data_IF_937498812267
#
_entry.id   IF_937498812267
#
_cell.length_a   1.000
_cell.length_b   1.000
_cell.length_c   1.000
_cell.angle_alpha   90.00
_cell.angle_beta   90.00
_cell.angle_gamma   90.00
#
_symmetry.space_group_name_H-M   'P 1'
#
loop_
_entity.id
_entity.type
_entity.pdbx_description
1 polymer ?
#
# COMPACT_ATOMS: atom_id res chain seq x y z
N UNK A 1 -8.25 -0.21 -23.53
CA UNK A 1 -8.91 -0.13 -22.80
C UNK A 1 -9.33 0.20 -21.95
N UNK A 2 -9.21 0.58 -22.50
CA UNK A 2 -8.86 0.52 -21.52
C UNK A 2 -8.82 0.22 -21.12
N UNK A 3 -8.99 0.27 -21.01
CA UNK A 3 -9.37 0.75 -20.66
C UNK A 3 -10.20 0.88 -19.90
N UNK A 4 -10.21 1.17 -20.10
CA UNK A 4 -10.73 1.71 -19.77
C UNK A 4 -11.71 1.48 -19.13
N UNK A 5 -11.43 1.66 -19.82
CA UNK A 5 -12.42 1.44 -19.17
C UNK A 5 -12.62 1.33 -18.73
N UNK A 6 -12.92 1.35 -18.71
CA UNK A 6 -13.56 1.34 -18.02
C UNK A 6 -13.30 0.90 -17.77
N UNK A 7 -13.55 0.77 -18.17
CA UNK A 7 -13.75 0.63 -16.82
C UNK A 7 -14.03 1.23 -16.46
N UNK A 8 -14.46 1.30 -16.84
CA UNK A 8 -15.03 1.63 -15.63
C UNK A 8 -15.66 1.46 -15.15
N UNK A 9 -15.46 1.27 -15.38
CA UNK A 9 -16.47 1.02 -14.46
C UNK A 9 -17.31 1.52 -13.87
N UNK A 10 -17.40 1.20 -13.93
CA UNK A 10 -18.26 1.42 -12.67
C UNK A 10 -18.74 0.60 -12.31
N UNK A 11 -17.97 0.96 -12.07
CA UNK A 11 -18.35 0.54 -11.34
C UNK A 11 -19.83 0.37 -11.12
N UNK A 12 -19.91 -0.96 -10.87
CA UNK A 12 -20.96 -0.85 -10.56
C UNK A 12 -20.65 -0.87 -8.80
N UNK A 13 -21.32 0.02 -7.84
CA UNK A 13 -21.43 0.05 -6.56
C UNK A 13 -21.92 -1.41 -6.19
N UNK A 14 -21.01 -1.64 -5.00
CA UNK A 14 -21.28 -3.28 -4.62
C UNK A 14 -20.22 -4.54 -4.90
N UNK A 15 -20.00 -3.87 -6.81
CA UNK A 15 -18.99 -4.64 -7.23
C UNK A 15 -17.82 -4.36 -6.99
N UNK A 16 -17.49 -3.34 -6.67
CA UNK A 16 -16.02 -2.75 -6.48
C UNK A 16 -15.51 -3.83 -5.85
N UNK A 17 -13.79 -3.84 -6.34
CA UNK A 17 -12.63 -5.00 -5.74
C UNK A 17 -12.33 -3.80 -4.69
N UNK A 18 -11.61 -4.26 -3.75
CA UNK A 18 -10.75 -3.66 -2.66
C UNK A 18 -9.67 -3.57 -3.48
N UNK A 19 -8.99 -2.14 -3.09
CA UNK A 19 -8.06 -1.35 -3.82
C UNK A 19 -6.85 -1.07 -2.68
N UNK A 20 -6.15 -1.99 -3.48
CA UNK A 20 -4.32 -1.93 -2.49
C UNK A 20 -3.13 -0.43 -3.15
N UNK A 21 -2.63 0.31 -2.48
CA UNK A 21 -2.12 1.04 -3.21
C UNK A 21 -0.49 0.30 -3.34
N UNK A 22 0.40 0.03 -4.33
CA UNK A 22 1.84 -0.06 -4.20
C UNK A 22 3.01 1.36 -4.72
N UNK A 23 3.55 1.66 -3.65
CA UNK A 23 4.51 3.03 -3.92
C UNK A 23 5.67 2.04 -3.92
N UNK A 24 6.49 2.12 -5.19
CA UNK A 24 7.88 2.25 -5.19
C UNK A 24 8.63 2.94 -6.36
N UNK A 25 9.87 3.41 -6.12
CA UNK A 25 10.35 3.81 -7.71
C UNK A 25 10.77 3.03 -8.32
N UNK A 26 11.16 1.61 -8.15
CA UNK A 26 11.62 0.54 -9.00
C UNK A 26 10.39 -0.06 -10.01
N UNK A 27 10.01 0.28 -11.00
CA UNK A 27 8.97 -0.18 -11.84
C UNK A 27 9.30 -1.97 -11.85
N UNK A 28 10.42 -2.89 -11.66
CA UNK A 28 10.62 -3.86 -11.55
C UNK A 28 9.58 -4.39 -10.45
N UNK A 29 9.68 -3.84 -8.83
CA UNK A 29 9.25 -4.34 -8.20
C UNK A 29 7.85 -4.23 -8.26
N UNK A 30 7.46 -2.93 -8.33
CA UNK A 30 6.18 -2.63 -8.51
C UNK A 30 5.41 -3.66 -9.37
N UNK A 31 5.95 -3.92 -10.55
CA UNK A 31 5.37 -5.17 -11.68
C UNK A 31 5.33 -6.64 -10.79
N UNK A 32 6.23 -7.01 -10.18
CA UNK A 32 6.20 -7.87 -9.04
C UNK A 32 5.22 -8.16 -7.94
N UNK A 33 4.83 -6.93 -7.53
CA UNK A 33 3.99 -7.22 -6.69
C UNK A 33 2.79 -7.26 -7.15
N UNK A 34 2.55 -6.30 -8.30
CA UNK A 34 1.23 -6.48 -8.84
C UNK A 34 1.27 -7.99 -9.60
N UNK A 35 2.03 -8.58 -9.80
CA UNK A 35 1.29 -9.65 -10.63
C UNK A 35 1.39 -11.25 -9.07
N UNK A 36 1.81 -10.53 -8.10
CA UNK A 36 1.69 -11.30 -7.35
C UNK A 36 0.23 -11.02 -6.31
N UNK A 37 0.18 -9.74 -6.43
CA UNK A 37 -1.35 -9.88 -6.38
C UNK A 37 -2.43 -10.22 -7.47
N UNK A 38 -2.05 -10.26 -8.21
CA UNK A 38 -3.12 -10.40 -9.42
C UNK A 38 -4.06 -11.60 -9.28
N UNK A 39 -3.77 -12.55 -8.98
CA UNK A 39 -4.28 -13.49 -7.79
C UNK A 39 -5.61 -13.68 -7.19
N UNK A 40 -5.23 -12.46 -6.29
CA UNK A 40 -6.09 -12.05 -5.57
C UNK A 40 -7.98 -11.41 -5.74
N UNK A 41 -8.37 -11.06 -5.04
CA UNK A 41 -9.62 -10.21 -5.40
C UNK A 41 -9.15 -8.52 -4.82
N UNK A 42 -8.19 -8.18 -5.54
CA UNK A 42 -7.96 -7.08 -5.50
C UNK A 42 -7.76 -5.99 -6.38
N UNK A 43 -7.91 -4.69 -6.13
CA UNK A 43 -7.64 -3.39 -7.73
C UNK A 43 -6.00 -2.89 -6.77
N UNK A 44 -5.24 -3.43 -7.84
CA UNK A 44 -3.57 -2.62 -7.11
C UNK A 44 -3.43 -1.48 -8.26
N UNK A 45 -3.04 -0.21 -7.51
CA UNK A 45 -3.16 0.67 -8.38
C UNK A 45 -1.11 1.30 -8.24
N UNK A 46 -0.68 1.68 -8.77
CA UNK A 46 0.76 2.05 -8.45
C UNK A 46 1.23 3.25 -8.19
N UNK A 47 2.09 4.07 -7.83
CA UNK A 47 3.17 5.17 -7.61
C UNK A 47 4.11 5.22 -8.04
N UNK A 48 4.93 5.64 -7.90
CA UNK A 48 6.45 5.84 -8.29
C UNK A 48 7.25 7.02 -7.12
N UNK A 49 6.15 7.60 -6.75
CA UNK A 49 6.84 8.75 -5.60
C UNK A 49 5.88 8.67 -4.59
N UNK A 50 6.33 9.18 -3.45
CA UNK A 50 5.12 9.21 -2.22
C UNK A 50 4.25 10.13 -2.28
N UNK A 51 4.83 11.45 -3.13
CA UNK A 51 3.80 12.76 -3.38
C UNK A 51 2.47 12.17 -4.11
N UNK A 52 2.97 11.52 -4.99
CA UNK A 52 1.67 10.48 -5.63
C UNK A 52 0.82 9.55 -5.16
N UNK A 53 1.06 8.93 -4.04
CA UNK A 53 0.74 7.74 -3.29
C UNK A 53 -0.26 8.87 -2.22
N UNK A 54 0.61 9.95 -1.87
CA UNK A 54 -0.36 10.93 -0.73
C UNK A 54 -1.49 11.46 -1.46
N UNK A 55 -1.52 12.15 -3.02
CA UNK A 55 -2.39 12.16 -3.89
C UNK A 55 -3.67 11.04 -3.80
N UNK A 56 -2.88 10.05 -4.17
CA UNK A 56 -4.12 8.66 -5.01
C UNK A 56 -4.88 8.77 -3.18
N UNK A 57 -4.21 8.47 -1.93
CA UNK A 57 -4.96 8.32 -1.20
C UNK A 57 -6.08 9.50 -0.85
N UNK A 58 -5.82 10.86 -1.03
CA UNK A 58 -6.70 11.91 -0.86
C UNK A 58 -7.92 11.97 -1.69
N UNK A 59 -7.52 10.86 -2.73
CA UNK A 59 -8.89 10.65 -3.20
C UNK A 59 -9.81 9.15 -3.44
N UNK A 60 -9.08 8.44 -2.81
CA UNK A 60 -9.51 7.11 -3.02
C UNK A 60 -9.26 6.11 -1.87
N UNK A 61 -10.05 5.54 -1.55
CA UNK A 61 -10.10 4.63 -0.16
C UNK A 61 -9.41 3.12 -0.37
N UNK A 62 -7.97 2.96 0.06
CA UNK A 62 -7.54 2.14 0.09
C UNK A 62 -7.59 1.40 1.17
N UNK A 63 -7.19 0.12 0.90
CA UNK A 63 -7.53 -0.79 1.81
C UNK A 63 -6.16 -1.54 2.76
N UNK A 64 -5.12 -1.01 2.02
CA UNK A 64 -3.55 -1.29 2.54
C UNK A 64 -2.71 -0.41 1.58
N UNK A 65 -1.38 0.17 1.83
CA UNK A 65 -0.60 0.58 1.27
C UNK A 65 0.75 -0.28 1.35
N UNK A 66 1.29 -0.37 0.17
CA UNK A 66 2.52 -1.11 0.45
C UNK A 66 3.43 0.41 -0.12
N UNK A 67 4.22 0.56 0.70
CA UNK A 67 5.14 1.34 0.73
C UNK A 67 7.06 1.14 1.08
N UNK A 68 7.86 1.55 0.15
CA UNK A 68 9.65 1.57 0.11
C UNK A 68 9.96 2.75 0.61
N UNK A 69 10.63 2.44 1.84
CA UNK A 69 11.28 3.28 2.95
C UNK A 69 12.01 4.30 1.82
N UNK A 70 12.49 3.86 1.15
CA UNK A 70 13.75 4.51 0.50
C UNK A 70 13.28 5.38 -1.00
N UNK A 71 12.52 6.26 -0.64
CA UNK A 71 11.84 6.79 -1.99
C UNK A 71 12.54 8.14 -2.70
N UNK A 72 12.50 8.65 -3.68
CA UNK A 72 13.19 10.01 -3.92
C UNK A 72 12.33 11.16 -3.17
N UNK A 73 13.23 12.25 -2.81
CA UNK A 73 12.08 13.43 -2.58
C UNK A 73 11.96 13.06 -1.27
N UNK A 74 10.08 13.22 -0.94
CA UNK A 74 9.51 12.64 0.46
C UNK A 74 10.21 11.44 0.95
N UNK A 75 11.28 11.31 2.31
CA UNK A 75 11.39 9.58 2.69
C UNK A 75 10.12 9.34 3.23
N UNK A 76 10.32 7.56 2.96
CA UNK A 76 8.87 7.11 3.60
C UNK A 76 8.91 6.56 4.77
N UNK A 77 9.73 7.66 6.04
CA UNK A 77 8.86 7.37 7.38
C UNK A 77 8.50 8.94 7.17
N UNK A 78 8.89 10.05 6.95
CA UNK A 78 8.02 11.00 6.31
C UNK A 78 6.61 11.19 5.72
N UNK A 79 6.76 10.38 4.47
CA UNK A 79 5.39 9.61 3.96
C UNK A 79 4.36 9.03 5.21
N UNK A 80 4.98 8.01 5.92
CA UNK A 80 4.20 7.33 7.00
C UNK A 80 3.50 8.24 7.86
N UNK A 81 3.92 9.57 8.32
CA UNK A 81 3.26 10.51 8.60
C UNK A 81 2.31 11.25 8.07
N UNK A 82 2.61 11.41 7.40
CA UNK A 82 1.52 12.48 6.35
C UNK A 82 0.54 11.53 5.91
N UNK A 83 0.55 10.13 5.60
CA UNK A 83 -0.57 9.49 5.05
C UNK A 83 -1.40 8.97 6.70
N UNK A 84 -0.99 9.19 7.45
CA UNK A 84 -1.91 9.01 8.66
C UNK A 84 -3.02 9.85 9.20
N UNK A 85 -2.08 11.40 8.26
CA UNK A 85 -3.51 12.88 8.80
C UNK A 85 -4.34 12.54 7.84
N UNK A 86 -4.24 11.94 6.54
CA UNK A 86 -5.45 11.60 5.60
C UNK A 86 -6.38 10.74 5.92
N UNK A 87 -5.68 9.61 6.33
CA UNK A 87 -6.28 7.91 6.48
C UNK A 87 -5.67 7.53 7.79
N UNK A 88 -5.74 7.86 8.99
CA UNK A 88 -5.15 6.98 10.06
C UNK A 88 -5.32 5.77 10.26
N UNK A 89 -6.53 4.81 9.58
CA UNK A 89 -6.65 3.38 9.96
C UNK A 89 -6.04 2.76 8.55
N UNK A 90 -5.38 3.87 7.60
CA UNK A 90 -5.03 2.84 6.36
C UNK A 90 -4.03 1.84 6.94
N UNK A 91 -3.75 0.83 6.77
CA UNK A 91 -2.89 -0.17 7.26
C UNK A 91 -1.57 0.54 6.12
N UNK A 92 -0.17 -0.05 6.69
CA UNK A 92 0.76 0.33 5.80
C UNK A 92 1.94 -0.43 5.87
N UNK A 93 2.58 -1.62 4.91
CA UNK A 93 2.93 -2.20 4.82
C UNK A 93 4.17 -1.58 4.47
N UNK A 94 5.16 -1.74 5.37
CA UNK A 94 6.57 -1.11 4.77
C UNK A 94 7.98 -1.97 4.01
N UNK A 95 8.16 -1.78 3.16
CA UNK A 95 9.31 -2.53 2.43
C UNK A 95 10.51 -1.50 2.44
N UNK A 96 11.93 -2.62 2.89
CA UNK A 96 12.85 -1.81 2.58
C UNK A 96 14.45 -2.46 2.53
N UNK A 97 15.15 -2.29 1.41
CA UNK A 97 16.01 -2.72 1.29
C UNK A 97 17.18 -2.43 2.12
N UNK A 98 17.70 -1.42 3.44
CA UNK A 98 18.30 -1.16 4.01
C UNK A 98 17.83 -0.95 5.14
N UNK A 99 17.49 -2.36 6.35
CA UNK A 99 17.21 -2.51 7.54
C UNK A 99 18.30 -2.13 8.47
N UNK A 100 17.55 -1.41 9.16
CA UNK A 100 18.23 -1.55 10.66
C UNK A 100 17.20 -1.60 12.02
N UNK A 101 17.91 -1.67 13.35
CA UNK A 101 17.13 -1.66 13.83
C UNK A 101 16.48 -0.14 14.35
N UNK A 102 17.31 1.07 14.35
CA UNK A 102 16.70 2.26 14.42
C UNK A 102 15.26 2.22 13.09
N UNK A 103 15.42 2.63 12.31
CA UNK A 103 14.56 2.41 11.05
C UNK A 103 12.93 1.59 11.06
N UNK A 104 13.60 0.04 11.63
CA UNK A 104 12.18 -0.49 11.78
C UNK A 104 11.71 0.04 13.39
N UNK A 105 12.56 0.45 14.21
CA UNK A 105 12.02 0.86 15.39
C UNK A 105 11.02 2.44 14.85
N UNK A 106 11.76 3.21 14.25
CA UNK A 106 11.09 4.58 13.71
C UNK A 106 9.79 4.19 13.27
N UNK A 107 9.32 3.32 11.91
CA UNK A 107 8.31 3.10 11.46
C UNK A 107 7.14 2.48 12.39
N UNK A 108 8.11 1.51 13.40
CA UNK A 108 6.82 1.07 14.22
C UNK A 108 6.28 2.02 15.11
N UNK A 109 7.00 3.21 15.48
CA UNK A 109 6.67 3.81 16.03
C UNK A 109 5.38 5.09 15.28
N UNK A 110 5.96 4.88 14.06
CA UNK A 110 4.60 5.72 13.26
C UNK A 110 3.55 4.65 12.81
N UNK A 111 3.68 3.75 13.14
CA UNK A 111 1.99 3.28 13.21
C UNK A 111 1.95 2.47 11.72
N UNK A 112 3.03 1.42 11.23
CA UNK A 112 2.76 0.52 10.59
C UNK A 112 2.23 -1.02 11.06
N UNK A 113 1.93 -1.42 9.72
CA UNK A 113 1.05 -2.76 10.41
C UNK A 113 2.19 -3.75 10.06
N UNK A 114 2.96 -3.54 9.27
CA UNK A 114 4.33 -4.68 8.58
C UNK A 114 4.97 -3.90 8.20
N UNK A 115 6.04 -5.02 8.65
CA UNK A 115 7.49 -4.43 7.99
C UNK A 115 8.28 -5.39 7.18
N UNK A 116 8.63 -5.50 6.38
CA UNK A 116 9.48 -5.90 5.39
C UNK A 116 10.85 -5.64 4.44
N UNK A 117 11.56 -6.49 5.26
CA UNK A 117 12.85 -6.86 4.16
C UNK A 117 13.39 -7.05 2.93
N UNK A 118 13.75 -6.47 2.08
CA UNK A 118 14.09 -6.32 0.97
C UNK A 118 15.47 -7.67 0.83
N UNK A 119 15.98 -8.63 0.13
CA UNK A 119 14.84 -9.25 -0.26
C UNK A 119 13.42 -10.03 -0.07
N UNK A 120 12.39 -10.23 0.42
CA UNK A 120 11.37 -10.74 0.76
C UNK A 120 10.42 -11.83 -0.33
N UNK A 121 9.80 -12.70 0.70
CA UNK A 121 9.21 -13.98 0.30
C UNK A 121 7.65 -13.12 -0.14
N UNK A 122 7.45 -13.41 -1.53
CA UNK A 122 6.10 -12.89 -2.01
C UNK A 122 5.07 -13.27 -1.04
N UNK A 123 4.76 -14.87 -0.88
CA UNK A 123 3.76 -15.74 0.16
C UNK A 123 3.78 -13.99 1.47
N UNK A 124 4.71 -14.15 2.01
CA UNK A 124 5.12 -13.43 2.71
C UNK A 124 4.06 -11.89 2.70
N UNK A 125 4.63 -11.15 1.35
CA UNK A 125 3.68 -10.12 1.44
C UNK A 125 2.46 -10.06 1.20
N UNK A 126 1.62 -11.22 0.26
CA UNK A 126 0.18 -11.80 -0.06
C UNK A 126 -0.19 -12.02 1.23
N UNK A 127 0.23 -12.56 2.40
CA UNK A 127 -0.48 -12.78 3.44
C UNK A 127 -0.57 -11.25 4.30
N UNK A 128 0.83 -11.03 4.38
CA UNK A 128 0.58 -8.93 4.82
C UNK A 128 -0.53 -8.38 4.47
N UNK A 129 -0.42 -8.71 3.00
CA UNK A 129 -2.04 -7.74 2.27
C UNK A 129 -3.16 -8.33 2.65
N UNK A 130 -3.27 -9.71 2.36
CA UNK A 130 -4.73 -10.71 3.53
C UNK A 130 -4.94 -9.57 4.69
N UNK A 131 -4.07 -9.80 5.55
CA UNK A 131 -4.28 -9.38 6.70
C UNK A 131 -4.61 -8.14 7.36
N UNK A 132 -3.91 -7.22 6.19
CA UNK A 132 -4.49 -5.75 6.51
C UNK A 132 -5.77 -5.56 5.80
N UNK A 133 -5.76 -6.13 4.64
CA UNK A 133 -7.44 -5.85 4.49
C UNK A 133 -8.07 -6.23 5.77
N UNK A 134 -8.56 -7.21 5.95
CA UNK A 134 -9.11 -7.83 7.28
C UNK A 134 -9.35 -7.20 7.92
N UNK A 135 -8.04 -6.47 8.61
CA UNK A 135 -8.08 -5.53 9.70
C UNK A 135 -8.56 -3.87 9.27
N UNK A 136 -8.59 -3.49 8.11
CA UNK A 136 -8.90 -2.33 7.62
C UNK A 136 -10.80 -2.24 7.79
N UNK A 137 -10.89 -4.01 7.61
CA UNK A 137 -12.61 -3.94 7.23
C UNK A 137 -13.12 -4.43 8.68
N UNK A 138 -12.38 -4.86 9.45
CA UNK A 138 -12.84 -5.02 11.08
C UNK A 138 -13.14 -3.16 11.72
N UNK A 139 -11.87 -2.90 11.61
CA UNK A 139 -11.89 -0.91 12.39
C UNK A 139 -12.65 -0.47 11.43
N UNK A 140 -13.38 -0.50 10.11
CA UNK A 140 -14.42 0.57 9.21
C UNK A 140 -15.50 -0.09 10.20
N UNK A 141 -15.54 -1.00 10.41
CA UNK A 141 -17.61 -1.42 11.04
C UNK A 141 -17.70 -1.13 12.68
N UNK A 142 -16.31 -1.22 13.23
CA UNK A 142 -16.26 -0.07 14.68
C UNK A 142 -16.72 1.13 14.66
N UNK A 143 -16.10 1.74 13.90
CA UNK A 143 -15.84 3.11 13.61
C UNK A 143 -17.53 3.56 13.37
#
# INVERSE_FOLDING_TARGET
MTHDAASASPTAAGSERERILVCDDDPRMRETIVEALAQEPFEVDTADRAVDAIQRIMRTSYRALILDLKLPGLGGLDAISVVKRFDGALPIIVMTGHASYEVEQAARAAGIFYYLVKPFNLDELVAAVRAAVRFRDVTRRRA
#
